data_IF_322347462270
#
_entry.id   IF_322347462270
#
_cell.length_a   1.000
_cell.length_b   1.000
_cell.length_c   1.000
_cell.angle_alpha   90.00
_cell.angle_beta   90.00
_cell.angle_gamma   90.00
#
_symmetry.space_group_name_H-M   'P 1'
#
loop_
_entity.id
_entity.type
_entity.pdbx_description
1 polymer ?
#
# COMPACT_ATOMS: atom_id res chain seq x y z
N UNK A 1 -10.44 4.62 6.10
CA UNK A 1 -9.57 3.35 6.37
C UNK A 1 -8.88 3.64 7.83
N UNK A 2 -9.21 2.95 8.80
CA UNK A 2 -8.24 3.07 9.90
C UNK A 2 -6.94 2.54 9.87
N UNK A 3 -6.41 4.18 10.31
CA UNK A 3 -4.76 3.81 9.93
C UNK A 3 -4.04 2.52 10.90
N UNK A 4 -3.56 1.75 10.66
CA UNK A 4 -2.88 0.59 10.89
C UNK A 4 -1.41 0.69 11.25
N UNK A 5 -0.68 0.22 11.60
CA UNK A 5 0.70 -0.05 10.94
C UNK A 5 1.38 -0.68 9.89
N UNK A 6 0.53 -1.47 9.67
CA UNK A 6 0.25 -1.89 7.91
C UNK A 6 0.30 -1.05 6.96
N UNK A 7 -1.03 -0.15 7.38
CA UNK A 7 -1.11 0.66 6.49
C UNK A 7 -0.42 1.96 6.12
N UNK A 8 0.30 2.37 7.49
CA UNK A 8 1.33 3.19 7.17
C UNK A 8 2.55 2.84 6.46
N UNK A 9 2.80 2.05 6.51
CA UNK A 9 3.80 0.85 5.78
C UNK A 9 3.92 0.92 4.46
N UNK A 10 2.65 0.26 4.27
CA UNK A 10 2.43 0.46 2.46
C UNK A 10 2.18 1.41 2.09
N UNK A 11 1.51 2.64 2.92
CA UNK A 11 1.69 3.89 2.14
C UNK A 11 3.16 4.59 1.93
N UNK A 12 4.00 4.04 3.24
CA UNK A 12 5.12 4.63 2.89
C UNK A 12 5.97 3.73 1.72
N UNK A 13 6.22 2.17 1.82
CA UNK A 13 6.24 2.04 0.65
C UNK A 13 6.12 2.44 -0.68
N UNK A 14 4.87 2.67 -0.68
CA UNK A 14 4.01 3.24 -1.99
C UNK A 14 5.01 4.83 -2.66
N UNK A 15 4.59 5.80 -1.62
CA UNK A 15 4.95 7.14 -1.83
C UNK A 15 6.62 6.73 -1.93
N UNK A 16 7.75 5.93 -1.47
CA UNK A 16 9.17 6.00 -1.80
C UNK A 16 9.78 5.38 -2.97
N UNK A 17 8.63 4.29 -3.31
CA UNK A 17 9.03 3.56 -4.72
C UNK A 17 7.99 3.73 -5.52
N UNK A 18 8.26 4.30 -6.47
CA UNK A 18 7.64 4.64 -7.99
C UNK A 18 6.74 3.75 -8.86
N UNK A 19 7.44 2.15 -8.62
CA UNK A 19 7.72 1.58 -9.45
C UNK A 19 6.70 0.09 -8.76
N UNK A 20 6.86 -0.04 -7.76
CA UNK A 20 6.63 -1.01 -6.64
C UNK A 20 5.01 -1.41 -7.01
N UNK A 21 4.85 -3.10 -7.36
CA UNK A 21 3.58 -3.90 -8.01
C UNK A 21 2.87 -4.24 -6.85
N UNK A 22 1.82 -5.01 -6.62
CA UNK A 22 1.01 -4.96 -5.75
C UNK A 22 1.96 -6.48 -5.00
N UNK A 23 2.40 -6.79 -5.96
CA UNK A 23 3.22 -8.54 -5.78
C UNK A 23 4.22 -8.12 -4.38
N UNK A 24 5.04 -7.32 -4.89
CA UNK A 24 5.96 -7.07 -4.28
C UNK A 24 5.68 -6.42 -3.22
N UNK A 25 4.97 -5.37 -3.00
CA UNK A 25 3.80 -5.00 -1.66
C UNK A 25 3.76 -5.84 -0.97
N UNK A 26 3.04 -7.67 -1.16
CA UNK A 26 2.67 -8.65 -0.69
C UNK A 26 3.95 -9.45 -0.23
N UNK A 27 4.90 -9.86 -0.91
CA UNK A 27 5.94 -10.72 -0.38
C UNK A 27 6.79 -9.64 1.11
N UNK A 28 6.74 -8.08 0.72
CA UNK A 28 7.45 -7.30 1.93
C UNK A 28 5.84 -7.72 3.17
N UNK A 29 5.22 -7.99 3.01
CA UNK A 29 3.73 -8.01 3.90
C UNK A 29 3.60 -9.18 4.55
N UNK A 30 4.14 -10.44 3.90
CA UNK A 30 4.64 -11.33 4.28
C UNK A 30 5.91 -11.77 4.73
N UNK A 31 6.91 -11.47 4.72
CA UNK A 31 7.90 -11.12 5.24
C UNK A 31 8.18 -10.58 6.29
N UNK A 32 7.63 -9.12 6.60
CA UNK A 32 7.73 -8.48 7.96
C UNK A 32 6.49 -8.79 8.63
N UNK A 33 5.66 -8.85 8.17
CA UNK A 33 4.50 -9.54 8.96
C UNK A 33 4.11 -10.70 8.97
N UNK A 34 4.62 -11.73 8.78
CA UNK A 34 4.00 -13.37 8.70
C UNK A 34 2.68 -13.79 8.12
N UNK A 35 2.12 -12.83 7.38
CA UNK A 35 0.82 -12.47 6.38
C UNK A 35 0.86 -14.05 5.50
N UNK A 36 -0.13 -14.66 5.68
CA UNK A 36 -0.03 -15.93 4.91
C UNK A 36 -0.61 -15.74 3.18
N UNK A 37 0.11 -15.13 2.47
CA UNK A 37 0.10 -13.88 1.29
C UNK A 37 -0.77 -15.47 0.17
N UNK A 38 -0.40 -16.45 0.11
CA UNK A 38 -1.13 -17.71 0.01
C UNK A 38 -1.93 -18.09 0.25
N UNK A 39 -2.87 -17.91 1.24
CA UNK A 39 -3.99 -17.79 1.30
C UNK A 39 -5.01 -16.84 1.06
N UNK A 40 -6.15 -17.33 -0.01
CA UNK A 40 -6.91 -16.31 -1.37
C UNK A 40 -7.56 -15.34 -0.58
N UNK A 41 -8.48 -15.51 0.52
CA UNK A 41 -8.59 -14.41 1.13
C UNK A 41 -7.74 -13.61 1.94
N UNK A 42 -6.78 -13.71 2.04
CA UNK A 42 -5.42 -12.70 2.74
C UNK A 42 -5.42 -11.70 1.10
N UNK A 43 -4.90 -12.90 0.51
CA UNK A 43 -4.59 -12.21 -0.47
C UNK A 43 -5.55 -10.80 -0.65
N UNK A 44 -6.90 -11.33 -1.42
CA UNK A 44 -7.40 -10.72 -1.49
C UNK A 44 -8.01 -9.16 -0.84
N UNK A 45 -7.87 -9.86 0.41
CA UNK A 45 -7.99 -8.78 1.36
C UNK A 45 -7.34 -7.49 1.69
N UNK A 46 -5.88 -7.82 1.72
CA UNK A 46 -4.58 -6.79 1.43
C UNK A 46 -4.63 -6.32 -0.03
N UNK A 47 -4.91 -7.13 -1.58
CA UNK A 47 -5.13 -6.13 -2.64
C UNK A 47 -5.88 -5.36 -2.38
N UNK A 48 -6.94 -5.30 -1.57
CA UNK A 48 -8.37 -3.90 -1.37
C UNK A 48 -7.47 -2.94 -0.93
N UNK A 49 -6.94 -3.37 0.18
CA UNK A 49 -6.31 -2.61 1.49
C UNK A 49 -4.75 -1.66 0.43
N UNK A 50 -4.22 -2.39 -0.37
CA UNK A 50 -2.82 -1.85 -1.11
C UNK A 50 -3.43 -0.69 -2.22
N UNK A 51 -4.64 -1.27 -2.99
CA UNK A 51 -5.43 -0.42 -3.87
C UNK A 51 -5.79 0.98 -3.06
N UNK A 52 -6.25 0.72 -1.95
CA UNK A 52 -7.01 2.11 -1.32
C UNK A 52 -5.36 3.04 -0.99
N UNK A 53 -4.23 2.13 -0.48
CA UNK A 53 -3.43 2.92 -0.18
C UNK A 53 -3.15 3.65 -0.93
N UNK A 54 -2.84 2.83 -2.36
CA UNK A 54 -2.30 3.89 -3.92
C UNK A 54 -3.15 4.99 -4.51
N UNK A 55 -4.73 4.82 -4.24
CA UNK A 55 -5.63 5.75 -4.59
C UNK A 55 -5.54 7.00 -3.32
N UNK A 56 -5.37 7.02 -2.24
CA UNK A 56 -4.62 7.84 -1.23
C UNK A 56 -3.74 8.35 -1.35
N UNK A 57 -2.33 7.85 -1.65
CA UNK A 57 -0.95 8.97 -2.08
C UNK A 57 -1.26 9.22 -3.26
N UNK A 58 -2.11 8.59 -4.48
CA UNK A 58 -2.12 9.30 -5.38
C UNK A 58 -2.82 10.50 -5.89
N UNK A 59 -4.16 10.79 -4.93
CA UNK A 59 -4.80 11.96 -4.65
C UNK A 59 -3.96 12.66 -3.70
N UNK A 60 -3.03 12.36 -2.80
CA UNK A 60 -2.26 13.34 -1.84
C UNK A 60 -1.09 14.09 -3.19
N UNK A 61 -0.23 13.09 -3.82
CA UNK A 61 0.35 13.75 -5.15
C UNK A 61 -0.35 14.59 -5.50
N UNK A 62 -1.04 14.48 -6.21
CA UNK A 62 -2.02 15.48 -7.33
C UNK A 62 -2.50 16.58 -6.03
N UNK A 63 -2.99 16.49 -5.13
CA UNK A 63 -3.15 17.83 -4.35
C UNK A 63 -1.63 18.39 -3.86
N UNK A 64 -0.84 18.24 -3.90
CA UNK A 64 0.71 18.77 -3.36
C UNK A 64 0.75 19.67 -5.01
N UNK A 65 1.00 18.73 -6.22
CA UNK A 65 1.10 19.25 -7.26
C UNK A 65 0.10 20.51 -7.59
N UNK A 66 -1.22 20.62 -7.48
CA UNK A 66 -1.98 21.27 -7.50
C UNK A 66 -1.82 23.03 -6.36
N UNK A 67 -1.06 22.28 -5.47
CA UNK A 67 -0.85 23.58 -4.73
C UNK A 67 0.74 24.22 -4.86
N UNK A 68 1.38 24.17 -5.76
CA UNK A 68 2.45 24.60 -6.04
C UNK A 68 3.67 23.85 -5.45
N UNK A 69 3.21 22.79 -4.26
CA UNK A 69 4.77 22.47 -3.56
C UNK A 69 5.35 21.12 -4.22
#
# INVERSE_FOLDING_TARGET
MKETRIVRYIKSLIRNHRYMTTEDIMLLLEKYYNLPISTPSVYYKYKAVIRKCRQAVYRERRRKRRNGV
#
